data_IF_681704343453
#
_entry.id   IF_681704343453
#
_cell.length_a   1.000
_cell.length_b   1.000
_cell.length_c   1.000
_cell.angle_alpha   90.00
_cell.angle_beta   90.00
_cell.angle_gamma   90.00
#
_symmetry.space_group_name_H-M   'P 1'
#
loop_
_entity.id
_entity.type
_entity.pdbx_description
1 polymer ?
#
# COMPACT_ATOMS: atom_id res chain seq x y z
N UNK A 1 17.26 5.11 -24.76
CA UNK A 1 17.19 3.72 -25.05
C UNK A 1 18.54 2.95 -24.86
N UNK A 2 19.38 3.21 -25.52
CA UNK A 2 21.01 2.85 -25.67
C UNK A 2 21.31 2.10 -24.44
N UNK A 3 21.52 2.74 -23.76
CA UNK A 3 22.03 2.62 -21.99
C UNK A 3 21.60 1.16 -21.62
N UNK A 4 20.22 1.34 -21.27
CA UNK A 4 19.33 0.08 -20.94
C UNK A 4 19.45 -0.98 -21.77
N UNK A 5 19.23 -1.12 -23.08
CA UNK A 5 19.68 -2.43 -23.79
C UNK A 5 20.88 -2.58 -24.20
N UNK A 6 22.24 -1.94 -23.41
CA UNK A 6 23.42 -2.03 -23.57
C UNK A 6 23.62 -3.18 -22.22
N UNK A 7 23.18 -2.98 -20.90
CA UNK A 7 23.22 -3.35 -19.76
C UNK A 7 22.26 -4.52 -19.44
N UNK A 8 20.92 -4.98 -21.02
CA UNK A 8 20.32 -5.82 -21.44
C UNK A 8 21.14 -7.19 -22.24
N UNK A 9 22.53 -6.70 -22.73
CA UNK A 9 23.10 -7.74 -22.96
C UNK A 9 24.18 -8.40 -21.92
N UNK A 10 23.84 -7.82 -20.50
CA UNK A 10 25.06 -8.29 -19.92
C UNK A 10 23.79 -9.78 -19.34
N UNK A 11 24.52 -10.23 -18.19
CA UNK A 11 23.49 -11.72 -17.78
C UNK A 11 22.87 -10.85 -16.53
N UNK A 12 22.03 -11.76 -16.55
CA UNK A 12 21.31 -11.29 -15.26
C UNK A 12 21.93 -11.61 -14.21
N UNK A 13 21.60 -10.91 -12.95
CA UNK A 13 22.45 -10.45 -11.70
C UNK A 13 21.63 -11.58 -10.51
N UNK A 14 22.07 -12.59 -10.23
CA UNK A 14 20.82 -13.76 -9.53
C UNK A 14 20.65 -13.39 -8.30
N UNK A 15 21.40 -12.52 -7.43
CA UNK A 15 21.41 -11.67 -6.16
C UNK A 15 20.78 -10.63 -6.14
N UNK A 16 20.55 -9.47 -7.24
CA UNK A 16 19.81 -8.65 -7.39
C UNK A 16 18.15 -8.61 -7.96
N UNK A 17 17.46 -7.84 -6.64
CA UNK A 17 16.29 -7.83 -6.26
C UNK A 17 15.65 -6.53 -6.52
N UNK A 18 14.71 -6.04 -7.17
CA UNK A 18 13.66 -4.57 -7.52
C UNK A 18 12.96 -4.58 -6.87
N UNK A 19 12.64 -3.58 -6.12
CA UNK A 19 11.46 -3.40 -4.86
C UNK A 19 11.05 -1.84 -5.74
N UNK A 20 9.83 -1.74 -5.43
CA UNK A 20 8.78 -0.75 -5.69
C UNK A 20 7.86 -0.68 -4.94
N UNK A 21 6.85 0.18 -4.28
CA UNK A 21 5.73 0.57 -3.64
C UNK A 21 5.03 1.60 -3.96
N UNK A 22 4.07 1.74 -3.82
CA UNK A 22 2.61 2.71 -3.70
C UNK A 22 2.91 3.81 -4.54
N UNK A 23 3.12 3.34 -5.90
CA UNK A 23 3.28 4.52 -6.79
C UNK A 23 4.74 5.03 -6.62
N UNK A 24 5.70 4.37 -6.11
CA UNK A 24 7.34 4.68 -5.75
C UNK A 24 7.13 5.88 -4.99
N UNK A 25 6.29 5.69 -4.02
CA UNK A 25 6.72 6.53 -2.68
C UNK A 25 7.23 6.12 -1.99
N UNK A 26 7.97 4.84 -1.62
CA UNK A 26 9.51 4.74 -0.96
C UNK A 26 8.69 3.27 -0.34
N UNK A 27 9.65 3.06 0.53
CA UNK A 27 9.09 1.46 1.39
C UNK A 27 8.11 1.26 2.02
N UNK A 28 7.35 0.93 1.33
CA UNK A 28 5.73 1.18 2.12
C UNK A 28 5.11 -0.72 1.24
N UNK A 29 4.00 -0.95 2.14
CA UNK A 29 3.08 -2.25 2.27
C UNK A 29 3.67 -3.49 2.12
N UNK A 30 2.80 -4.23 1.16
CA UNK A 30 3.41 -6.12 1.13
C UNK A 30 5.01 -5.72 0.63
N UNK A 31 5.41 -4.97 -0.26
CA UNK A 31 6.99 -5.16 -1.22
C UNK A 31 7.89 -4.64 0.26
N UNK A 32 7.57 -3.86 1.21
CA UNK A 32 8.33 -3.45 2.16
C UNK A 32 8.60 -4.86 3.02
N UNK A 33 7.21 -5.35 3.44
CA UNK A 33 7.16 -6.57 4.40
C UNK A 33 8.13 -7.44 3.93
N UNK A 34 8.13 -8.28 2.60
CA UNK A 34 9.20 -8.94 1.77
C UNK A 34 9.92 -8.47 1.56
N UNK A 35 10.62 -7.18 2.12
CA UNK A 35 12.12 -6.95 1.59
C UNK A 35 12.85 -7.05 2.98
N UNK A 36 11.56 -6.79 4.40
CA UNK A 36 12.55 -6.83 5.49
C UNK A 36 12.83 -8.10 6.20
N UNK A 37 11.91 -9.09 5.79
CA UNK A 37 11.76 -10.13 5.75
C UNK A 37 12.91 -11.27 4.53
N UNK A 38 13.50 -10.69 4.08
CA UNK A 38 13.98 -11.34 2.95
C UNK A 38 15.90 -11.09 3.16
N UNK A 39 15.81 -9.68 4.10
CA UNK A 39 16.96 -8.94 4.36
C UNK A 39 17.43 -10.47 5.80
N UNK A 40 16.58 -10.90 6.34
CA UNK A 40 16.71 -11.90 7.69
C UNK A 40 16.82 -13.41 6.71
N UNK A 41 16.24 -13.69 6.03
CA UNK A 41 16.12 -15.26 5.32
C UNK A 41 17.18 -15.47 3.99
N UNK A 42 17.61 -14.28 3.88
CA UNK A 42 18.34 -14.43 1.92
C UNK A 42 18.84 -13.44 2.22
N UNK A 43 19.95 -12.99 3.68
CA UNK A 43 21.09 -11.45 3.56
C UNK A 43 21.81 -11.41 2.53
N UNK A 44 21.89 -12.73 1.55
CA UNK A 44 23.20 -12.66 0.04
C UNK A 44 22.00 -11.86 -0.93
N UNK A 45 21.23 -11.73 -0.75
CA UNK A 45 20.19 -10.60 -1.60
C UNK A 45 20.44 -9.47 -2.06
N UNK A 46 20.64 -8.96 -2.55
CA UNK A 46 21.13 -7.42 -2.50
C UNK A 46 19.38 -6.60 -3.27
N UNK A 47 19.06 -6.41 -2.59
CA UNK A 47 17.39 -4.91 -2.14
C UNK A 47 18.00 -3.60 -3.23
N UNK A 48 16.79 -2.90 -3.64
CA UNK A 48 16.87 -2.03 -4.62
C UNK A 48 15.88 -1.51 -4.64
N UNK A 49 15.40 -0.59 -3.97
CA UNK A 49 14.15 0.70 -4.21
C UNK A 49 13.95 1.47 -5.41
N UNK A 50 13.12 1.61 -6.21
CA UNK A 50 13.02 2.39 -7.23
C UNK A 50 11.69 3.92 -6.91
N UNK A 51 12.27 4.39 -6.25
CA UNK A 51 11.50 5.71 -5.71
C UNK A 51 11.44 6.79 -6.77
N UNK A 52 10.30 7.64 -6.69
CA UNK A 52 9.66 8.44 -7.87
C UNK A 52 11.04 10.16 -7.96
N UNK A 53 11.38 10.92 -6.72
CA UNK A 53 12.13 11.73 -6.73
C UNK A 53 13.04 11.45 -5.16
N UNK A 54 13.64 12.67 -5.17
CA UNK A 54 14.62 12.70 -3.78
C UNK A 54 13.81 12.78 -2.67
N UNK A 55 12.68 13.39 -2.65
CA UNK A 55 12.04 13.71 -1.53
C UNK A 55 11.22 12.48 -0.50
N UNK A 56 11.22 11.82 -1.49
CA UNK A 56 10.38 10.60 -1.21
C UNK A 56 12.02 9.67 -0.87
N UNK A 57 13.18 9.61 -1.68
CA UNK A 57 14.49 8.80 -1.01
C UNK A 57 14.94 9.12 0.14
N UNK A 58 14.63 10.97 0.87
CA UNK A 58 15.05 10.98 1.87
C UNK A 58 14.28 10.38 3.39
N UNK A 59 13.33 9.86 2.67
CA UNK A 59 12.15 9.31 3.57
C UNK A 59 12.17 7.71 3.89
N UNK A 60 13.31 7.48 3.11
CA UNK A 60 13.65 6.01 3.04
C UNK A 60 14.64 5.71 4.62
N UNK A 61 14.60 4.27 5.64
CA UNK A 61 15.56 4.31 6.52
C UNK A 61 16.86 4.09 5.34
N UNK A 62 17.63 4.38 6.73
CA UNK A 62 19.31 5.11 6.49
C UNK A 62 19.79 3.33 6.13
N UNK A 63 21.01 3.63 5.02
CA UNK A 63 21.58 2.37 4.24
C UNK A 63 20.31 2.05 3.29
N UNK A 64 19.48 1.79 3.00
CA UNK A 64 18.48 1.75 2.01
C UNK A 64 19.13 2.11 0.67
N UNK A 65 19.53 1.41 -0.35
CA UNK A 65 19.94 1.18 -1.54
C UNK A 65 18.74 1.58 -2.42
N UNK A 66 18.78 3.00 -3.07
CA UNK A 66 17.76 3.01 -4.29
C UNK A 66 18.11 3.35 -5.29
N UNK A 67 17.34 3.71 -6.25
CA UNK A 67 17.43 4.47 -7.58
C UNK A 67 16.42 5.23 -7.84
N UNK A 68 16.60 6.27 -8.62
CA UNK A 68 15.48 7.33 -8.93
C UNK A 68 14.76 7.15 -10.14
N UNK A 69 13.09 6.80 -10.42
CA UNK A 69 12.64 6.15 -11.53
C UNK A 69 13.19 7.17 -12.76
N UNK A 70 13.29 6.85 -13.46
CA UNK A 70 13.85 6.64 -15.17
C UNK A 70 15.07 7.51 -15.12
N UNK A 71 15.91 7.46 -14.01
CA UNK A 71 17.25 7.74 -14.00
C UNK A 71 18.43 6.69 -15.08
N UNK A 72 19.50 6.97 -15.20
CA UNK A 72 20.12 5.85 -16.09
C UNK A 72 20.63 4.76 -14.77
N UNK A 73 20.96 4.66 -14.10
CA UNK A 73 20.88 3.56 -12.60
C UNK A 73 19.73 2.66 -12.61
N UNK A 74 18.85 3.27 -12.65
CA UNK A 74 17.13 2.91 -12.89
C UNK A 74 17.13 1.92 -14.07
N UNK A 75 17.75 2.24 -15.43
CA UNK A 75 17.93 1.28 -16.34
C UNK A 75 18.98 0.21 -16.09
N UNK A 76 20.06 0.58 -15.38
CA UNK A 76 20.61 -0.54 -15.47
C UNK A 76 20.63 -1.68 -14.54
N UNK A 77 20.27 -0.92 -13.72
CA UNK A 77 19.60 -2.18 -12.46
C UNK A 77 18.24 -2.58 -12.60
N UNK A 78 17.05 -2.15 -13.37
CA UNK A 78 15.96 -3.17 -13.59
C UNK A 78 16.35 -3.75 -14.84
N UNK A 79 17.43 -3.60 -15.95
CA UNK A 79 17.67 -4.22 -17.33
C UNK A 79 18.74 -5.62 -16.63
N UNK A 80 18.95 -5.64 -15.46
CA UNK A 80 19.99 -6.82 -14.85
C UNK A 80 19.16 -8.20 -13.60
N UNK A 81 18.38 -6.99 -13.03
CA UNK A 81 17.74 -7.47 -11.79
C UNK A 81 17.29 -8.85 -12.06
N UNK A 82 17.39 -10.13 -11.24
CA UNK A 82 16.09 -11.37 -11.66
C UNK A 82 15.34 -11.02 -10.97
N UNK A 83 15.09 -10.93 -9.79
CA UNK A 83 13.94 -10.25 -9.29
C UNK A 83 12.86 -9.48 -9.12
N UNK A 84 11.90 -8.87 -9.39
CA UNK A 84 11.17 -7.54 -8.86
C UNK A 84 10.16 -7.85 -7.77
N UNK A 85 9.85 -7.15 -7.43
CA UNK A 85 8.49 -6.81 -5.97
C UNK A 85 8.20 -5.99 -6.12
N UNK A 86 6.94 -6.01 -6.20
CA UNK A 86 6.46 -4.62 -6.43
C UNK A 86 4.74 -4.72 -6.41
N UNK A 87 3.91 -3.62 -5.89
CA UNK A 87 2.33 -3.36 -6.12
C UNK A 87 1.99 -2.45 -7.06
N UNK A 88 3.09 -1.68 -7.51
CA UNK A 88 3.30 -0.73 -8.88
C UNK A 88 3.05 -0.79 -10.41
N UNK A 89 2.44 -0.45 -11.19
CA UNK A 89 2.80 -0.14 -12.54
C UNK A 89 4.24 0.17 -13.01
N UNK A 90 4.89 -0.64 -13.08
CA UNK A 90 6.27 -0.22 -13.32
C UNK A 90 6.46 1.05 -14.73
N UNK A 91 6.87 2.50 -14.84
CA UNK A 91 6.45 2.95 -15.96
C UNK A 91 7.57 2.45 -17.31
N UNK A 92 6.71 3.10 -18.25
CA UNK A 92 7.27 2.93 -20.26
C UNK A 92 7.30 1.48 -20.31
N UNK A 93 8.57 1.10 -21.23
CA UNK A 93 8.40 -0.23 -21.90
C UNK A 93 9.73 -1.08 -21.22
N UNK A 94 9.56 -1.24 -19.73
CA UNK A 94 9.88 -2.40 -18.77
C UNK A 94 9.52 -3.59 -19.79
N UNK A 95 10.82 -4.13 -19.95
CA UNK A 95 10.20 -5.50 -20.73
C UNK A 95 10.85 -6.44 -20.46
N UNK A 96 9.86 -7.67 -19.86
CA UNK A 96 10.31 -8.81 -19.24
C UNK A 96 11.35 -9.48 -19.74
N UNK A 97 12.93 -9.80 -19.14
CA UNK A 97 14.03 -10.73 -19.20
C UNK A 97 13.93 -11.74 -19.56
N UNK A 98 14.02 -12.56 -20.36
CA UNK A 98 14.14 -13.82 -20.32
C UNK A 98 14.71 -14.42 -18.83
N UNK A 99 14.09 -15.54 -17.50
CA UNK A 99 14.98 -15.65 -16.35
C UNK A 99 14.60 -14.62 -15.40
N UNK A 100 14.12 -13.44 -15.90
CA UNK A 100 13.68 -12.67 -14.60
C UNK A 100 12.32 -13.00 -13.94
N UNK A 101 12.06 -12.76 -12.85
CA UNK A 101 10.96 -13.49 -11.73
C UNK A 101 10.13 -12.17 -11.60
N UNK A 102 9.14 -11.95 -11.73
CA UNK A 102 8.04 -10.57 -11.44
C UNK A 102 7.19 -11.19 -10.49
N UNK A 103 7.14 -10.64 -9.26
CA UNK A 103 6.53 -11.35 -8.19
C UNK A 103 5.61 -9.37 -7.79
N UNK A 104 4.14 -10.00 -7.93
CA UNK A 104 3.10 -8.80 -7.26
C UNK A 104 2.81 -8.93 -6.55
N UNK A 105 2.74 -8.21 -5.39
CA UNK A 105 2.06 -8.50 -3.94
C UNK A 105 0.57 -7.84 -4.10
N UNK A 106 0.19 -6.91 -5.35
CA UNK A 106 -1.27 -5.98 -5.37
C UNK A 106 -1.44 -5.05 -3.80
N UNK A 107 -1.84 -4.35 -3.47
CA UNK A 107 -2.64 -3.79 -2.74
C UNK A 107 -3.35 -3.91 -1.34
N UNK A 108 -4.04 -5.03 -2.00
CA UNK A 108 -5.07 -4.97 -0.79
C UNK A 108 -5.90 -6.24 -1.39
N UNK A 109 -7.00 -6.23 -0.08
CA UNK A 109 -7.80 -7.52 -0.97
C UNK A 109 -9.14 -6.76 -1.84
N UNK A 110 -9.69 -7.12 -3.01
CA UNK A 110 -9.83 -6.24 -3.78
C UNK A 110 -11.68 -6.66 -2.99
N UNK A 111 -11.76 -4.98 -2.98
CA UNK A 111 -13.84 -5.38 -2.90
C UNK A 111 -14.30 -4.48 -4.27
N UNK A 112 -13.29 -3.45 -4.98
CA UNK A 112 -14.32 -2.92 -5.85
C UNK A 112 -13.66 -3.58 -7.29
N UNK A 113 -14.40 -3.62 -8.51
CA UNK A 113 -14.39 -3.89 -9.74
C UNK A 113 -13.12 -2.95 -9.99
N UNK A 114 -12.09 -3.88 -10.71
CA UNK A 114 -10.60 -3.71 -11.12
C UNK A 114 -10.21 -4.25 -12.00
N UNK A 115 -9.54 -4.42 -13.12
CA UNK A 115 -8.95 -5.05 -14.20
C UNK A 115 -9.85 -5.08 -15.20
N UNK A 116 -10.01 -6.33 -15.84
CA UNK A 116 -10.79 -6.70 -17.00
C UNK A 116 -12.23 -6.48 -16.44
N UNK A 117 -12.83 -6.53 -15.17
CA UNK A 117 -13.79 -6.18 -14.76
C UNK A 117 -14.59 -5.17 -14.81
N UNK A 118 -13.50 -3.80 -15.34
CA UNK A 118 -14.15 -2.69 -15.86
C UNK A 118 -14.54 -2.41 -16.87
N UNK A 119 -14.85 -3.75 -17.86
CA UNK A 119 -14.70 -3.53 -19.58
C UNK A 119 -16.23 -3.30 -19.98
N UNK A 120 -17.28 -3.73 -18.32
CA UNK A 120 -18.66 -3.68 -18.87
C UNK A 120 -19.09 -2.52 -17.75
N UNK A 121 -18.43 -1.65 -17.32
CA UNK A 121 -18.47 -0.77 -16.15
C UNK A 121 -18.19 0.43 -17.17
N UNK A 122 -18.45 1.18 -18.22
CA UNK A 122 -17.92 2.66 -18.64
C UNK A 122 -17.86 3.50 -17.58
N UNK A 123 -18.78 3.86 -16.44
CA UNK A 123 -18.52 4.90 -15.80
C UNK A 123 -17.09 4.64 -14.61
N UNK A 124 -16.96 3.17 -14.24
CA UNK A 124 -15.82 3.26 -13.57
C UNK A 124 -14.67 2.86 -13.85
N UNK A 125 -14.85 2.89 -15.24
CA UNK A 125 -13.58 2.79 -16.35
C UNK A 125 -13.14 3.88 -16.76
N UNK A 126 -13.93 4.95 -16.86
CA UNK A 126 -13.57 6.14 -17.55
C UNK A 126 -11.80 6.66 -17.56
N UNK A 127 -10.77 6.89 -18.14
CA UNK A 127 -10.00 7.46 -18.41
C UNK A 127 -8.54 6.31 -17.81
N UNK A 128 -9.63 4.89 -17.65
CA UNK A 128 -8.81 3.32 -17.56
C UNK A 128 -8.19 2.84 -18.74
N UNK A 129 -7.17 2.55 -18.94
CA UNK A 129 -6.61 1.40 -20.68
C UNK A 129 -6.24 0.04 -20.03
N UNK A 130 -7.96 -0.88 -19.73
CA UNK A 130 -7.73 -1.99 -19.17
C UNK A 130 -6.25 -2.82 -20.57
N UNK A 131 -6.63 -2.81 -21.91
CA UNK A 131 -5.80 -3.27 -22.15
C UNK A 131 -3.84 -3.25 -22.42
N UNK A 132 -3.68 -1.82 -21.72
CA UNK A 132 -2.10 -1.65 -21.40
C UNK A 132 -2.03 -2.40 -19.88
N UNK A 133 -3.11 -2.21 -19.15
CA UNK A 133 -2.61 -2.49 -17.45
C UNK A 133 -2.75 -4.46 -17.99
N UNK A 134 -3.14 -5.35 -18.70
CA UNK A 134 -3.18 -6.50 -18.93
C UNK A 134 -2.00 -7.26 -19.65
N UNK A 135 -1.53 -5.94 -20.73
CA UNK A 135 -0.22 -6.30 -21.20
C UNK A 135 1.26 -5.91 -19.95
N UNK A 136 0.80 -5.03 -18.65
CA UNK A 136 1.52 -4.68 -17.55
C UNK A 136 1.77 -5.99 -16.53
N UNK A 137 0.38 -6.93 -16.34
CA UNK A 137 0.32 -7.89 -15.92
C UNK A 137 0.85 -9.51 -16.34
N UNK A 138 1.17 -9.32 -17.97
CA UNK A 138 1.12 -10.39 -18.19
C UNK A 138 2.80 -10.37 -17.60
N UNK A 139 3.23 -9.81 -17.66
CA UNK A 139 4.74 -10.09 -17.29
C UNK A 139 5.12 -10.77 -15.66
N UNK A 140 3.76 -10.64 -15.32
CA UNK A 140 4.16 -11.62 -13.96
C UNK A 140 4.20 -12.67 -13.54
N UNK A 141 4.89 -13.38 -12.82
CA UNK A 141 5.25 -15.08 -12.61
C UNK A 141 4.78 -15.12 -11.54
N UNK A 142 4.63 -14.77 -10.62
CA UNK A 142 3.43 -15.13 -9.15
C UNK A 142 2.57 -13.65 -8.71
N UNK A 143 1.80 -13.75 -8.21
CA UNK A 143 0.49 -13.04 -7.84
C UNK A 143 0.31 -13.44 -6.21
N UNK A 144 0.96 -12.45 -5.24
CA UNK A 144 0.79 -12.76 -3.67
C UNK A 144 -0.90 -12.37 -3.46
N UNK A 145 -1.45 -13.22 -2.75
CA UNK A 145 -3.00 -13.16 -2.82
C UNK A 145 -3.00 -13.58 -1.07
N UNK A 146 -3.98 -12.70 -0.55
CA UNK A 146 -4.48 -12.78 0.89
C UNK A 146 -5.36 -14.00 1.38
N UNK A 147 -5.78 -14.23 0.47
CA UNK A 147 -7.02 -15.10 0.90
C UNK A 147 -7.54 -15.65 -1.12
N UNK A 148 -8.23 -17.16 -0.91
CA UNK A 148 -9.13 -17.51 -1.96
C UNK A 148 -10.17 -16.70 -2.42
N UNK A 149 -10.74 -16.06 -1.73
CA UNK A 149 -11.18 -14.59 -2.36
C UNK A 149 -10.86 -13.79 -3.73
N UNK A 150 -9.63 -13.37 -2.81
CA UNK A 150 -8.52 -12.86 -3.43
C UNK A 150 -8.27 -13.04 -4.71
N UNK A 151 -7.65 -14.39 -4.86
CA UNK A 151 -7.24 -15.13 -5.48
C UNK A 151 -8.15 -15.63 -6.79
N UNK A 152 -9.31 -15.86 -6.14
CA UNK A 152 -10.72 -16.00 -7.78
C UNK A 152 -10.94 -14.59 -8.25
N UNK A 153 -10.89 -13.61 -7.30
CA UNK A 153 -10.85 -12.08 -7.96
C UNK A 153 -9.83 -11.64 -9.27
N UNK A 154 -8.65 -11.79 -8.68
CA UNK A 154 -7.51 -11.87 -9.09
C UNK A 154 -7.62 -12.22 -10.81
N UNK A 155 -7.44 -13.38 -10.59
CA UNK A 155 -7.42 -14.72 -11.57
C UNK A 155 -8.62 -14.11 -12.77
N UNK A 156 -10.12 -13.68 -12.63
CA UNK A 156 -10.75 -13.23 -13.30
C UNK A 156 -10.30 -11.87 -13.86
N UNK A 157 -9.52 -10.91 -13.16
CA UNK A 157 -9.94 -9.58 -13.05
C UNK A 157 -8.53 -9.66 -14.46
N UNK A 158 -7.61 -10.40 -13.81
CA UNK A 158 -6.13 -10.34 -14.88
C UNK A 158 -6.12 -11.63 -15.35
N UNK A 159 -6.94 -11.61 -16.50
CA UNK A 159 -6.46 -13.29 -17.64
C UNK A 159 -5.55 -13.52 -17.74
N UNK A 160 -4.15 -13.37 -16.78
CA UNK A 160 -2.69 -13.22 -17.26
C UNK A 160 -1.91 -14.60 -17.16
N UNK A 161 -0.97 -15.09 -17.33
CA UNK A 161 0.08 -16.19 -17.19
C UNK A 161 0.45 -15.80 -16.07
N UNK A 162 0.08 -16.03 -14.62
CA UNK A 162 0.81 -16.05 -13.26
C UNK A 162 0.36 -17.00 -12.51
N UNK A 163 0.53 -17.44 -11.82
CA UNK A 163 0.74 -17.90 -10.23
C UNK A 163 0.46 -17.42 -9.41
N UNK A 164 -0.85 -17.72 -8.82
CA UNK A 164 -1.33 -17.40 -7.47
C UNK A 164 -0.64 -17.95 -6.40
N UNK A 165 -0.18 -17.00 -5.65
CA UNK A 165 0.46 -18.01 -4.38
C UNK A 165 -0.22 -17.24 -3.02
N UNK A 166 -0.95 -18.24 -2.48
CA UNK A 166 -1.92 -17.54 -0.96
C UNK A 166 -0.88 -17.82 0.20
N UNK A 167 0.05 -16.25 0.35
CA UNK A 167 0.58 -15.99 1.63
C UNK A 167 -0.22 -15.53 2.02
N UNK A 168 -1.22 -14.77 2.49
CA UNK A 168 -1.52 -13.91 3.04
C UNK A 168 -0.92 -12.59 2.66
N UNK A 169 -1.50 -11.06 3.28
CA UNK A 169 -0.77 -9.97 3.19
C UNK A 169 0.37 -9.53 3.85
N UNK A 170 1.82 -9.81 2.94
CA UNK A 170 3.19 -9.64 4.20
C UNK A 170 2.99 -8.72 5.00
N UNK A 171 2.55 -7.17 5.02
CA UNK A 171 2.66 -6.53 5.44
C UNK A 171 1.58 -6.25 6.78
N UNK A 172 0.69 -7.65 6.85
CA UNK A 172 -0.05 -8.02 7.96
C UNK A 172 0.54 -9.04 8.86
N UNK A 173 1.56 -9.26 8.94
CA UNK A 173 2.49 -10.20 9.63
C UNK A 173 2.90 -9.60 11.12
N UNK A 174 2.39 -8.35 10.92
CA UNK A 174 2.62 -7.24 12.00
C UNK A 174 0.89 -7.87 13.07
N UNK A 175 -0.19 -7.82 12.31
CA UNK A 175 -1.38 -7.57 12.68
C UNK A 175 -1.67 -9.23 13.71
N UNK A 176 -0.96 -10.24 12.82
CA UNK A 176 -1.40 -11.50 13.45
C UNK A 176 0.25 -12.10 14.36
N UNK A 177 1.23 -11.63 14.62
CA UNK A 177 2.57 -11.70 15.38
C UNK A 177 2.60 -10.92 16.31
N UNK A 178 2.25 -10.15 16.30
CA UNK A 178 2.60 -9.07 17.39
C UNK A 178 2.04 -9.06 19.17
N UNK A 179 2.65 -8.57 20.07
CA UNK A 179 2.63 -9.07 21.67
C UNK A 179 1.15 -8.41 21.96
N UNK A 180 0.96 -8.17 23.37
CA UNK A 180 -0.02 -7.68 24.08
C UNK A 180 0.06 -6.19 24.23
N UNK A 181 1.34 -5.73 23.92
CA UNK A 181 1.33 -4.07 23.79
C UNK A 181 1.38 -4.10 22.49
N UNK A 182 0.45 -4.60 21.31
CA UNK A 182 0.00 -4.03 20.30
C UNK A 182 -0.24 -2.36 19.94
N UNK A 183 0.11 -1.65 19.51
CA UNK A 183 -0.37 -0.22 19.23
C UNK A 183 -0.08 0.43 20.25
N UNK A 184 0.17 0.68 21.26
CA UNK A 184 1.22 1.24 22.42
C UNK A 184 1.52 2.51 21.80
N UNK A 185 2.71 2.28 21.02
CA UNK A 185 3.24 3.29 20.72
C UNK A 185 2.58 4.06 20.17
N UNK A 186 1.88 3.97 19.24
CA UNK A 186 0.81 4.88 18.61
C UNK A 186 0.19 5.88 19.09
N UNK A 187 -0.73 4.93 20.47
CA UNK A 187 -1.04 5.59 21.33
C UNK A 187 -0.64 6.40 22.18
N UNK A 188 1.15 6.13 22.36
CA UNK A 188 1.68 7.24 23.50
C UNK A 188 2.02 8.16 22.72
N UNK A 189 2.91 8.31 20.99
CA UNK A 189 2.91 9.03 20.13
C UNK A 189 1.64 10.19 20.02
N UNK A 190 0.35 9.66 19.86
CA UNK A 190 -0.80 10.43 19.85
C UNK A 190 -1.50 11.17 20.90
N UNK A 191 -0.50 10.96 22.08
CA UNK A 191 -2.01 11.31 23.66
C UNK A 191 -2.78 10.77 23.96
N UNK A 192 -3.32 9.50 23.23
CA UNK A 192 -4.41 8.75 23.72
C UNK A 192 -3.82 7.71 25.01
N UNK A 193 -5.13 8.24 26.02
CA UNK A 193 -5.31 7.67 27.77
C UNK A 193 -5.03 5.97 27.40
N UNK A 194 -4.47 5.34 28.14
CA UNK A 194 -4.26 3.74 28.45
C UNK A 194 -5.58 3.02 27.97
N UNK A 195 -6.50 3.63 29.32
CA UNK A 195 -7.91 3.00 29.67
C UNK A 195 -8.98 3.59 28.09
N UNK A 196 -8.70 4.35 27.52
CA UNK A 196 -9.53 4.93 26.22
C UNK A 196 -9.76 3.92 25.11
N UNK A 197 -10.58 3.65 25.01
CA UNK A 197 -11.49 2.45 23.66
C UNK A 197 -10.83 3.53 22.22
N UNK A 198 -10.59 3.13 21.51
CA UNK A 198 -9.93 3.55 20.45
C UNK A 198 -10.71 3.20 19.28
N UNK A 199 -11.80 4.22 18.34
CA UNK A 199 -12.47 4.01 17.63
C UNK A 199 -11.61 4.43 15.92
N UNK A 200 -11.97 3.80 15.03
CA UNK A 200 -10.38 4.68 14.07
C UNK A 200 -11.91 4.20 12.99
N UNK A 201 -12.32 5.94 12.55
CA UNK A 201 -12.85 5.93 11.47
C UNK A 201 -11.73 6.36 10.10
N UNK A 202 -12.22 5.07 9.47
CA UNK A 202 -11.33 5.51 7.70
C UNK A 202 -12.20 5.35 6.52
N UNK A 203 -12.59 6.43 6.33
CA UNK A 203 -13.39 6.60 4.88
C UNK A 203 -12.38 6.32 3.44
N UNK A 204 -13.25 6.04 2.73
CA UNK A 204 -12.61 5.65 1.59
C UNK A 204 -13.15 7.34 0.92
N UNK A 205 -12.19 7.49 0.04
CA UNK A 205 -11.73 8.96 -1.27
C UNK A 205 -13.20 8.83 -2.00
N UNK A 206 -13.39 9.69 -2.30
CA UNK A 206 -14.67 9.87 -2.77
C UNK A 206 -14.42 10.56 -4.57
N UNK A 207 -14.26 9.79 -5.72
CA UNK A 207 -13.72 10.48 -6.94
C UNK A 207 -14.39 11.32 -7.77
N UNK A 208 -16.23 11.15 -7.16
CA UNK A 208 -17.50 12.14 -7.86
C UNK A 208 -17.44 12.96 -6.84
N UNK A 209 -16.66 13.03 -5.63
CA UNK A 209 -16.56 15.21 -5.15
C UNK A 209 -15.41 15.71 -5.59
N UNK A 210 -15.23 16.67 -5.48
CA UNK A 210 -13.81 17.65 -5.55
C UNK A 210 -13.08 17.86 -4.91
N UNK A 211 -13.60 17.72 -3.16
CA UNK A 211 -13.09 17.88 -1.81
C UNK A 211 -12.54 16.37 -1.60
N UNK A 212 -12.93 15.24 -2.40
CA UNK A 212 -12.37 13.58 -1.97
C UNK A 212 -13.51 12.97 -0.87
N UNK A 213 -14.53 13.90 0.12
CA UNK A 213 -14.94 13.45 1.13
C UNK A 213 -16.24 13.30 0.53
N UNK A 214 -17.35 13.22 1.37
CA UNK A 214 -18.66 13.50 1.76
C UNK A 214 -19.38 13.94 2.98
N UNK A 215 -19.59 15.11 3.50
CA UNK A 215 -19.64 15.39 4.89
C UNK A 215 -20.90 14.71 4.93
N UNK A 216 -20.79 13.42 5.33
CA UNK A 216 -22.20 12.70 5.83
C UNK A 216 -21.82 12.60 7.27
N UNK A 217 -20.80 12.49 8.21
CA UNK A 217 -20.75 12.55 9.25
C UNK A 217 -19.96 13.41 10.11
N UNK A 218 -20.89 14.12 11.24
CA UNK A 218 -20.36 15.33 12.09
C UNK A 218 -19.47 14.26 13.06
N UNK A 219 -17.83 14.10 12.53
CA UNK A 219 -17.13 13.92 13.72
C UNK A 219 -16.66 14.36 14.87
N UNK A 220 -17.44 15.67 15.46
CA UNK A 220 -17.42 16.64 16.72
C UNK A 220 -18.97 15.72 17.16
N UNK A 221 -19.97 15.41 16.70
CA UNK A 221 -20.58 14.76 17.24
C UNK A 221 -20.60 13.16 17.52
N UNK A 222 -19.64 12.89 16.22
CA UNK A 222 -19.53 11.09 16.65
C UNK A 222 -18.33 10.71 18.21
N UNK A 223 -17.69 11.90 17.99
CA UNK A 223 -16.66 11.93 19.15
C UNK A 223 -17.70 12.26 20.71
N UNK A 224 -18.17 13.24 20.38
CA UNK A 224 -18.78 13.08 21.71
C UNK A 224 -19.73 12.03 22.21
N UNK A 225 -20.46 11.68 21.15
CA UNK A 225 -21.56 10.37 21.16
C UNK A 225 -20.75 9.44 21.75
N UNK A 226 -19.48 9.51 21.46
CA UNK A 226 -18.60 8.19 22.06
C UNK A 226 -18.76 7.94 23.23
N UNK A 227 -18.71 9.15 24.19
CA UNK A 227 -18.62 9.40 26.08
C UNK A 227 -17.16 9.35 26.04
N UNK A 228 -17.19 9.57 27.75
CA UNK A 228 -15.63 9.41 28.13
C UNK A 228 -15.14 8.12 28.04
N UNK A 229 -13.78 7.98 28.46
CA UNK A 229 -12.98 7.04 28.06
C UNK A 229 -12.86 6.45 26.60
N UNK A 230 -13.10 7.05 25.40
CA UNK A 230 -13.06 6.89 24.21
C UNK A 230 -12.60 8.21 23.68
N UNK A 231 -11.49 7.39 22.43
CA UNK A 231 -10.95 8.37 21.35
C UNK A 231 -11.29 7.72 20.01
N UNK A 232 -11.83 9.48 19.12
CA UNK A 232 -11.79 8.91 17.58
C UNK A 232 -10.26 8.98 16.93
N UNK A 233 -9.93 8.41 16.37
CA UNK A 233 -8.86 8.45 15.68
C UNK A 233 -9.61 8.59 14.19
N UNK A 234 -9.52 9.90 13.39
CA UNK A 234 -9.30 9.73 12.22
C UNK A 234 -8.11 9.11 10.72
N UNK A 235 -8.49 8.64 10.34
CA UNK A 235 -7.40 8.27 9.08
C UNK A 235 -8.08 8.73 7.60
N UNK A 236 -7.62 9.79 6.70
CA UNK A 236 -7.91 9.69 5.61
C UNK A 236 -7.36 9.07 4.85
N UNK A 237 -7.53 9.04 3.42
CA UNK A 237 -6.82 8.18 2.24
C UNK A 237 -5.69 9.17 2.42
N UNK A 238 -4.42 8.37 1.94
CA UNK A 238 -3.29 9.78 1.88
C UNK A 238 -3.38 10.56 0.80
N UNK A 239 -3.81 10.30 -0.55
CA UNK A 239 -4.14 11.56 -1.67
C UNK A 239 -5.11 12.60 -0.91
N UNK A 240 -5.60 12.78 0.23
CA UNK A 240 -6.11 13.82 0.80
C UNK A 240 -5.32 14.46 1.76
N UNK A 241 -4.02 13.80 2.12
CA UNK A 241 -3.38 14.40 3.46
C UNK A 241 -3.09 15.96 2.93
N UNK A 242 -3.17 16.70 1.95
CA UNK A 242 -2.65 17.92 1.54
C UNK A 242 -4.17 18.96 1.47
N UNK A 243 -5.05 17.91 0.99
CA UNK A 243 -6.53 18.43 0.78
C UNK A 243 -7.72 19.32 1.27
N UNK A 244 -8.71 19.59 0.87
CA UNK A 244 -9.33 21.05 1.30
C UNK A 244 -10.36 19.69 2.76
N UNK A 245 -10.55 18.73 2.41
CA UNK A 245 -10.94 17.42 3.42
C UNK A 245 -10.49 17.73 4.80
N UNK A 246 -9.52 17.35 4.72
CA UNK A 246 -8.40 17.16 5.80
C UNK A 246 -8.51 18.96 7.15
N UNK A 247 -8.25 19.89 5.68
CA UNK A 247 -8.15 22.27 6.10
C UNK A 247 -8.92 22.49 6.94
N UNK A 248 -10.12 22.06 5.92
CA UNK A 248 -11.58 22.96 6.38
C UNK A 248 -12.55 21.65 7.14
N UNK A 249 -11.72 20.79 8.39
CA UNK A 249 -12.50 20.22 9.26
C UNK A 249 -11.76 20.03 10.21
N UNK A 250 -11.12 18.75 9.71
CA UNK A 250 -10.52 17.41 10.37
C UNK A 250 -9.11 17.83 11.36
N UNK A 251 -8.19 19.47 10.63
CA UNK A 251 -7.21 19.88 11.59
C UNK A 251 -7.83 20.43 12.55
N UNK A 252 -8.48 21.45 12.61
CA UNK A 252 -8.73 22.06 13.33
C UNK A 252 -9.76 21.44 14.66
N UNK A 253 -10.31 20.03 14.56
CA UNK A 253 -11.03 19.30 15.20
C UNK A 253 -9.83 18.32 16.10
N UNK A 254 -8.70 18.28 15.21
CA UNK A 254 -7.51 17.52 15.97
C UNK A 254 -6.56 18.75 16.99
N UNK A 255 -6.52 20.00 16.52
CA UNK A 255 -6.45 20.57 17.27
C UNK A 255 -6.49 21.12 18.74
N UNK A 256 -7.85 21.20 18.86
CA UNK A 256 -8.92 21.29 19.55
C UNK A 256 -9.10 20.06 20.83
N UNK A 257 -8.50 18.63 20.46
CA UNK A 257 -8.53 17.63 21.08
C UNK A 257 -9.66 17.39 20.86
N UNK A 258 -10.47 17.39 19.71
CA UNK A 258 -11.74 16.31 19.98
C UNK A 258 -11.47 14.99 18.95
N UNK A 259 -10.76 14.94 18.10
CA UNK A 259 -9.96 13.98 17.26
C UNK A 259 -8.83 13.50 17.28
N UNK A 260 -8.10 12.28 17.00
CA UNK A 260 -6.34 12.37 16.76
C UNK A 260 -6.37 11.89 14.91
N UNK A 261 -6.08 12.88 14.63
CA UNK A 261 -5.55 12.73 12.77
C UNK A 261 -4.33 11.89 12.54
N UNK A 262 -4.85 10.70 12.22
CA UNK A 262 -3.89 9.91 12.04
C UNK A 262 -3.65 9.68 10.36
N UNK A 263 -3.90 10.81 9.77
CA UNK A 263 -3.89 10.65 7.92
C UNK A 263 -2.25 10.43 7.47
N UNK A 264 -1.33 11.22 8.40
CA UNK A 264 -0.05 11.26 7.46
C UNK A 264 0.37 9.77 8.67
N UNK A 265 0.38 9.05 8.79
CA UNK A 265 1.11 8.15 9.61
C UNK A 265 0.90 7.25 8.44
N UNK A 266 2.89 6.74 8.31
CA UNK A 266 3.29 6.16 7.17
C UNK A 266 2.72 4.50 6.78
N UNK A 267 2.51 4.13 8.09
CA UNK A 267 2.36 2.56 8.70
C UNK A 267 0.94 2.22 8.86
N UNK A 268 0.18 1.87 8.20
CA UNK A 268 -1.36 1.72 8.28
C UNK A 268 -1.35 0.50 9.79
N UNK A 269 -0.77 -0.68 9.26
CA UNK A 269 -0.60 -1.58 10.45
C UNK A 269 -0.13 -0.79 12.13
N UNK A 270 0.12 0.01 12.61
CA UNK A 270 0.21 0.71 13.65
C UNK A 270 -0.76 1.54 13.93
N UNK A 271 -1.69 1.69 13.25
CA UNK A 271 -3.26 2.55 13.29
C UNK A 271 -3.61 1.51 13.64
N UNK A 272 -4.24 0.56 12.87
CA UNK A 272 -4.70 -0.74 13.05
C UNK A 272 -5.17 -1.42 14.18
N UNK A 273 -3.60 -1.76 15.23
CA UNK A 273 -2.86 -2.39 16.16
C UNK A 273 -3.61 -1.84 17.22
N UNK A 274 -3.40 0.10 17.11
CA UNK A 274 -4.14 0.80 18.18
C UNK A 274 -5.71 0.86 17.91
N UNK A 275 -6.46 0.25 17.58
CA UNK A 275 -7.83 0.36 17.27
C UNK A 275 -8.33 -0.62 17.98
N UNK A 276 -9.37 -0.67 18.25
CA UNK A 276 -10.32 -1.11 19.67
C UNK A 276 -11.34 -1.41 18.26
N UNK A 277 -12.03 -0.55 17.65
CA UNK A 277 -13.07 -0.95 16.90
C UNK A 277 -12.48 -0.15 15.22
N UNK A 278 -12.94 -0.72 13.99
CA UNK A 278 -13.00 -0.15 12.40
C UNK A 278 -14.48 0.64 12.10
N UNK A 279 -14.45 1.58 11.78
CA UNK A 279 -15.69 2.46 10.93
C UNK A 279 -14.94 2.79 9.57
N UNK A 280 -15.63 2.10 8.70
CA UNK A 280 -15.39 2.75 7.10
C UNK A 280 -16.08 2.29 6.68
N UNK A 281 -16.26 2.31 5.32
CA UNK A 281 -17.31 2.38 4.21
C UNK A 281 -16.84 0.96 3.06
N UNK A 282 -16.45 1.46 1.84
CA UNK A 282 -16.27 0.29 0.79
C UNK A 282 -14.50 0.51 0.93
N UNK A 283 -13.98 0.30 1.82
CA UNK A 283 -12.84 0.04 1.91
C UNK A 283 -12.12 -1.43 2.23
N UNK A 284 -11.48 -1.81 1.62
CA UNK A 284 -10.25 -2.95 1.46
C UNK A 284 -9.44 -2.95 2.97
N UNK A 285 -9.42 -1.71 3.71
CA UNK A 285 -8.93 -1.94 4.68
C UNK A 285 -9.33 -2.70 6.18
N UNK A 286 -11.03 -2.88 5.72
CA UNK A 286 -11.58 -4.01 6.89
C UNK A 286 -10.89 -5.35 6.11
N UNK A 287 -10.84 -5.60 5.21
CA UNK A 287 -10.00 -6.90 5.67
C UNK A 287 -8.79 -7.57 5.94
N UNK A 288 -7.99 -6.12 6.23
CA UNK A 288 -6.44 -6.28 6.91
C UNK A 288 -6.93 -6.25 8.54
N UNK A 289 -7.78 -5.16 8.86
CA UNK A 289 -9.02 -5.42 10.04
C UNK A 289 -8.85 -6.69 10.78
N UNK A 290 -9.61 -7.56 9.69
CA UNK A 290 -10.13 -8.78 10.43
C UNK A 290 -9.38 -9.59 10.82
N UNK A 291 -8.11 -9.11 10.35
CA UNK A 291 -6.88 -10.44 10.89
C UNK A 291 -7.02 -10.17 12.36
N UNK A 292 -7.60 -8.77 13.16
CA UNK A 292 -6.99 -8.62 14.76
C UNK A 292 -8.81 -8.75 15.27
N UNK A 293 -10.01 -9.77 14.82
CA UNK A 293 -10.91 -10.45 15.20
C UNK A 293 -11.65 -9.15 16.01
N UNK A 294 -11.45 -7.80 15.82
CA UNK A 294 -12.16 -7.02 16.20
C UNK A 294 -13.17 -6.28 15.73
N UNK A 295 -14.44 -5.62 16.26
CA UNK A 295 -15.70 -4.99 15.66
C UNK A 295 -15.28 -4.34 14.73
#
# INVERSE_FOLDING_TARGET
RGWTALHARRPLDHDLVVYSASSHRGMLGDPAAVYRAAEEIAPRLRGVWVVRDEETAAGLPEGTEYVLLGSRRYGEVTARAKFFVNDVNWPGELAKRPGAVHIHTHQCTPLKYVGADLLDRPGARLGFDVPRMLRRADRWDHSLVASRYAELVWERAYPCHFASARTGSPRNDVLVRSGALRGADFRLRHGIPADHTVVLYAPTRRDYQRSGQVDRLDLARLAAGLGAGHTLVVRLHPTLAAGPARGMGLAELARRGVVVDATDEPDTAEVLLAADALVTDYSSLMFDYANLDRP
#
